data_IF_146055246186
#
_entry.id   IF_146055246186
#
_cell.length_a   1.000
_cell.length_b   1.000
_cell.length_c   1.000
_cell.angle_alpha   90.00
_cell.angle_beta   90.00
_cell.angle_gamma   90.00
#
_symmetry.space_group_name_H-M   'P 1'
#
loop_
_entity.id
_entity.type
_entity.pdbx_description
1 polymer ?
#
# COMPACT_ATOMS: atom_id res chain seq x y z
N UNK A 1 14.79 -4.37 -11.62
CA UNK A 1 13.73 -3.32 -11.67
C UNK A 1 12.67 -3.32 -12.48
N UNK A 2 11.26 -3.84 -12.35
CA UNK A 2 10.68 -4.08 -13.25
C UNK A 2 9.18 -2.97 -12.97
N UNK A 3 9.74 -1.78 -13.20
CA UNK A 3 8.61 -0.43 -13.14
C UNK A 3 8.47 0.00 -14.17
N UNK A 4 8.68 -0.50 -15.75
CA UNK A 4 7.95 0.12 -16.80
C UNK A 4 6.86 -1.45 -16.90
N UNK A 5 5.81 -1.43 -17.50
CA UNK A 5 5.11 -2.48 -17.96
C UNK A 5 5.36 -2.85 -19.46
N UNK A 6 5.36 -4.57 -19.29
CA UNK A 6 5.61 -4.63 -21.10
C UNK A 6 4.56 -5.90 -21.73
N UNK A 7 3.93 -5.82 -22.17
CA UNK A 7 2.61 -6.83 -23.04
C UNK A 7 2.76 -8.06 -22.26
N UNK A 8 1.57 -8.70 -21.83
CA UNK A 8 1.24 -9.84 -21.49
C UNK A 8 2.28 -10.59 -20.13
N UNK A 9 3.41 -9.42 -19.86
CA UNK A 9 3.92 -9.76 -18.01
C UNK A 9 2.86 -8.87 -17.13
N UNK A 10 3.69 -9.73 -16.02
CA UNK A 10 3.14 -9.25 -14.24
C UNK A 10 3.89 -8.90 -13.69
N UNK A 11 3.70 -7.55 -12.83
CA UNK A 11 5.30 -7.58 -12.17
C UNK A 11 5.55 -8.25 -11.07
N UNK A 12 6.78 -8.13 -10.36
CA UNK A 12 7.26 -8.64 -8.86
C UNK A 12 6.04 -8.42 -8.16
N UNK A 13 4.79 -7.87 -8.18
CA UNK A 13 3.76 -7.20 -7.32
C UNK A 13 2.63 -8.26 -7.95
N UNK A 14 2.49 -9.05 -9.11
CA UNK A 14 1.28 -9.51 -9.88
C UNK A 14 0.37 -8.44 -10.55
N UNK A 15 1.11 -7.42 -10.41
CA UNK A 15 0.17 -6.14 -10.84
C UNK A 15 -0.02 -6.70 -12.84
N UNK A 16 -1.13 -6.40 -13.18
CA UNK A 16 -1.23 -6.93 -14.65
C UNK A 16 -0.58 -5.59 -15.75
N UNK A 17 0.05 -5.76 -16.78
CA UNK A 17 0.53 -4.86 -17.45
C UNK A 17 -0.37 -3.81 -18.17
N UNK A 18 -0.05 -2.69 -18.03
CA UNK A 18 -0.92 -1.33 -18.33
C UNK A 18 0.03 -0.31 -19.21
N UNK A 19 -1.04 -0.47 -20.45
CA UNK A 19 0.21 0.29 -21.96
C UNK A 19 0.97 1.72 -21.49
N UNK A 20 -0.62 2.35 -20.64
CA UNK A 20 0.08 3.66 -20.12
C UNK A 20 1.66 3.93 -19.43
N UNK A 21 1.90 2.46 -19.12
CA UNK A 21 3.56 2.37 -18.19
C UNK A 21 4.28 1.69 -19.12
N UNK A 22 4.42 1.67 -20.63
CA UNK A 22 5.34 1.12 -21.44
C UNK A 22 6.62 1.88 -21.49
N UNK A 23 7.34 1.70 -21.74
CA UNK A 23 8.56 2.43 -21.60
C UNK A 23 8.67 3.13 -23.16
N UNK A 24 9.12 4.28 -23.51
CA UNK A 24 9.44 5.27 -24.39
C UNK A 24 10.21 6.28 -24.05
N UNK A 25 11.10 6.91 -25.45
CA UNK A 25 12.09 7.81 -24.99
C UNK A 25 12.06 9.23 -24.16
N UNK A 26 13.10 8.99 -23.31
CA UNK A 26 12.55 10.30 -22.23
C UNK A 26 11.64 9.82 -21.32
N UNK A 27 10.92 8.82 -21.45
CA UNK A 27 9.85 8.69 -19.91
C UNK A 27 10.41 7.96 -18.81
N UNK A 28 9.98 8.10 -17.45
CA UNK A 28 10.07 7.85 -16.78
C UNK A 28 8.70 6.56 -15.86
N UNK A 29 9.27 5.48 -15.64
CA UNK A 29 8.41 4.58 -14.92
C UNK A 29 7.29 5.42 -14.05
N UNK A 30 6.32 4.76 -14.21
CA UNK A 30 5.27 4.72 -12.72
C UNK A 30 6.37 4.22 -11.21
N UNK A 31 5.91 5.05 -10.50
CA UNK A 31 6.82 5.36 -8.98
C UNK A 31 5.16 5.16 -8.22
N UNK A 32 5.35 4.19 -6.97
CA UNK A 32 4.42 4.15 -5.93
C UNK A 32 4.68 4.54 -4.68
N UNK A 33 6.44 5.26 -4.78
CA UNK A 33 6.46 6.22 -3.42
C UNK A 33 5.66 7.50 -3.51
N UNK A 34 5.18 7.47 -2.47
CA UNK A 34 4.62 8.62 -1.39
C UNK A 34 5.22 9.40 -0.31
N UNK A 35 6.46 10.10 -0.79
CA UNK A 35 6.64 10.85 0.30
C UNK A 35 5.84 11.84 0.85
N UNK A 36 5.27 12.17 1.80
CA UNK A 36 4.63 13.31 2.22
C UNK A 36 5.08 13.61 3.83
N UNK A 37 4.47 15.17 3.18
CA UNK A 37 4.64 15.90 4.35
C UNK A 37 3.27 16.62 4.89
N UNK A 38 3.06 16.61 6.02
CA UNK A 38 1.80 16.92 6.31
C UNK A 38 2.17 18.43 7.50
N UNK A 39 0.98 19.29 7.05
CA UNK A 39 1.80 20.49 7.74
C UNK A 39 0.23 20.85 8.80
N UNK A 40 0.03 21.77 9.83
CA UNK A 40 -0.55 22.04 10.71
C UNK A 40 -1.64 23.66 10.16
N UNK A 41 -2.53 23.49 10.65
CA UNK A 41 -2.98 24.94 10.57
C UNK A 41 -2.24 26.07 10.42
N UNK A 42 -1.24 26.32 10.79
CA UNK A 42 -0.44 27.70 11.09
C UNK A 42 0.89 27.51 9.88
N UNK A 43 0.88 26.30 8.94
CA UNK A 43 1.94 26.24 8.23
C UNK A 43 2.76 25.26 8.60
N UNK A 44 3.14 25.00 10.00
CA UNK A 44 4.06 24.48 10.42
C UNK A 44 4.15 22.44 10.26
N UNK A 45 5.77 22.05 10.02
CA UNK A 45 5.60 20.54 9.36
C UNK A 45 5.14 19.92 10.75
N UNK A 46 3.98 19.17 10.45
CA UNK A 46 3.30 18.42 11.83
C UNK A 46 3.76 16.88 11.67
N UNK A 47 3.45 16.12 10.21
CA UNK A 47 4.26 14.31 10.13
C UNK A 47 5.16 14.39 8.95
N UNK A 48 6.27 14.05 8.80
CA UNK A 48 6.69 13.44 7.74
C UNK A 48 6.74 12.06 7.72
N UNK A 49 6.32 11.28 6.51
CA UNK A 49 5.69 9.67 6.59
C UNK A 49 6.06 9.36 5.37
N UNK A 50 6.80 8.00 4.87
CA UNK A 50 6.79 7.70 3.72
C UNK A 50 7.31 5.82 4.04
N UNK A 51 7.51 5.04 3.06
CA UNK A 51 7.35 3.93 3.31
C UNK A 51 8.27 3.39 1.60
N UNK A 52 8.68 1.98 2.16
CA UNK A 52 9.26 1.33 0.91
C UNK A 52 8.36 -0.03 0.58
N UNK A 53 8.60 -1.24 -0.21
CA UNK A 53 7.61 -1.77 -0.83
C UNK A 53 7.00 -2.08 -1.94
N UNK A 54 7.15 -1.15 -3.44
CA UNK A 54 6.65 -0.99 -4.03
C UNK A 54 4.93 -0.84 -4.16
N UNK A 55 4.53 -1.77 -4.91
CA UNK A 55 2.61 -1.13 -4.84
C UNK A 55 2.12 -1.29 -3.71
N UNK A 56 3.04 -1.74 -2.16
CA UNK A 56 2.27 -1.60 -0.88
C UNK A 56 1.79 -0.28 -0.24
N UNK A 57 3.28 0.47 -0.90
CA UNK A 57 3.34 2.14 -0.17
C UNK A 57 2.52 2.95 -0.43
N UNK A 58 1.21 3.31 -1.04
CA UNK A 58 0.94 3.86 -1.06
C UNK A 58 -0.15 3.47 0.13
N UNK A 59 -1.04 2.01 0.55
CA UNK A 59 -1.81 1.68 0.80
C UNK A 59 -1.30 1.43 2.71
N UNK A 60 -0.04 1.65 2.81
CA UNK A 60 0.91 1.48 3.90
C UNK A 60 0.39 3.47 4.35
N UNK A 61 1.14 3.37 3.75
CA UNK A 61 1.09 5.16 3.95
C UNK A 61 -0.20 5.66 4.52
N UNK A 62 -1.02 5.33 3.49
CA UNK A 62 -2.62 5.89 3.64
C UNK A 62 -3.27 5.28 5.12
N UNK A 63 -2.64 3.83 5.60
CA UNK A 63 -3.37 3.14 6.80
C UNK A 63 -2.52 3.91 8.01
N UNK A 64 -1.58 3.84 8.40
CA UNK A 64 -0.49 4.64 8.79
C UNK A 64 -1.30 6.40 9.55
N UNK A 65 -1.75 7.44 8.29
CA UNK A 65 -2.15 8.13 8.61
C UNK A 65 -4.07 8.54 9.46
N UNK A 66 -4.23 7.27 8.39
CA UNK A 66 -6.00 7.05 9.26
C UNK A 66 -5.66 6.52 10.14
N UNK A 67 -4.83 5.71 10.91
CA UNK A 67 -4.90 5.18 12.55
C UNK A 67 -4.40 6.32 12.86
N UNK A 68 -3.45 7.70 12.75
CA UNK A 68 -3.04 8.99 13.24
C UNK A 68 -4.00 9.33 13.45
N UNK A 69 -4.37 10.08 12.37
CA UNK A 69 -5.35 11.20 12.38
C UNK A 69 -7.05 11.07 12.42
N UNK A 70 -7.12 10.16 12.23
CA UNK A 70 -8.16 9.62 12.32
C UNK A 70 -9.15 8.65 13.67
N UNK A 71 -8.54 7.74 13.79
CA UNK A 71 -8.59 7.16 15.12
C UNK A 71 -8.14 7.31 16.58
N UNK A 72 -6.92 8.25 16.35
CA UNK A 72 -6.48 9.09 17.21
C UNK A 72 -5.60 8.35 17.90
N UNK A 73 -4.88 7.33 16.92
CA UNK A 73 -3.72 6.45 17.75
C UNK A 73 -2.09 7.25 18.03
N UNK A 74 -1.61 7.37 18.87
CA UNK A 74 -0.27 7.24 18.77
C UNK A 74 0.34 7.18 17.31
N UNK A 75 1.14 8.12 16.84
CA UNK A 75 2.40 7.76 15.88
C UNK A 75 2.93 6.17 15.72
N UNK A 76 3.30 6.07 16.92
CA UNK A 76 4.38 5.17 17.49
C UNK A 76 3.23 3.95 16.96
N UNK A 77 2.50 3.97 17.95
CA UNK A 77 1.36 2.61 17.33
C UNK A 77 0.46 2.72 16.19
N UNK A 78 0.24 3.40 15.60
CA UNK A 78 -0.37 3.73 14.10
C UNK A 78 0.89 2.70 13.02
N UNK A 79 2.25 3.09 13.30
CA UNK A 79 3.16 2.74 12.71
C UNK A 79 3.27 1.04 12.76
N UNK A 80 3.07 0.76 14.25
CA UNK A 80 3.13 -0.45 14.94
C UNK A 80 1.86 -1.20 14.39
N UNK A 81 0.42 -0.74 13.81
CA UNK A 81 -0.43 -1.43 13.69
C UNK A 81 -0.23 -2.19 12.62
N UNK A 82 -1.04 -3.88 12.83
CA UNK A 82 -0.90 -4.77 11.55
C UNK A 82 -2.16 -4.07 10.32
N UNK A 83 -1.27 -4.25 9.45
CA UNK A 83 -1.73 -3.75 7.62
C UNK A 83 -2.41 -4.60 7.04
N UNK A 84 -3.48 -4.42 6.21
CA UNK A 84 -4.01 -5.11 5.03
C UNK A 84 -3.41 -4.04 3.62
N UNK A 85 -3.40 -4.60 2.43
CA UNK A 85 -3.30 -4.45 1.25
C UNK A 85 -4.01 -5.21 0.23
N UNK A 86 -4.82 -4.25 -0.54
CA UNK A 86 -5.37 -4.64 -2.04
C UNK A 86 -5.30 -3.92 -3.00
N UNK A 87 -4.78 -4.40 -4.06
CA UNK A 87 -4.48 -3.66 -5.61
C UNK A 87 -5.52 -3.89 -6.07
N UNK A 88 -6.98 -4.15 -5.73
CA UNK A 88 -8.39 -4.44 -6.64
C UNK A 88 -8.09 -5.85 -7.74
N UNK A 89 -7.03 -5.71 -8.28
CA UNK A 89 -6.65 -6.69 -9.46
C UNK A 89 -5.45 -7.95 -9.36
N UNK A 90 -5.39 -8.89 -8.82
CA UNK A 90 -6.58 -9.42 -8.95
C UNK A 90 -7.21 -9.65 -7.24
N UNK A 91 -8.65 -10.42 -7.41
CA UNK A 91 -9.39 -9.99 -5.66
C UNK A 91 -8.58 -10.67 -4.81
N UNK A 92 -7.08 -9.88 -4.31
CA UNK A 92 -6.29 -10.80 -3.07
C UNK A 92 -5.93 -9.82 -1.98
N UNK A 93 -6.74 -9.99 -0.94
CA UNK A 93 -5.95 -8.88 0.19
C UNK A 93 -5.21 -9.57 0.77
N UNK A 94 -3.63 -8.90 1.30
CA UNK A 94 -2.60 -9.53 1.75
C UNK A 94 -3.10 -8.84 3.09
N UNK A 95 -2.52 -9.39 4.39
CA UNK A 95 -2.27 -8.68 5.54
C UNK A 95 -1.69 -9.62 6.78
N UNK A 96 -0.87 -8.72 7.22
CA UNK A 96 0.30 -9.03 8.28
C UNK A 96 -0.17 -9.79 9.37
N UNK A 97 0.83 -11.09 9.92
CA UNK A 97 0.05 -12.27 11.10
C UNK A 97 -0.49 -11.56 12.30
N UNK A 98 -0.41 -10.62 12.46
CA UNK A 98 -1.29 -9.80 13.65
C UNK A 98 -2.19 -9.44 13.61
N UNK A 99 -2.86 -9.00 12.47
CA UNK A 99 -4.04 -8.33 12.06
C UNK A 99 -5.25 -9.64 12.48
N UNK A 100 -6.24 -8.58 13.05
CA UNK A 100 -8.02 -9.44 13.61
C UNK A 100 -8.13 -10.18 12.56
N UNK A 101 -8.35 -11.61 13.33
CA UNK A 101 -8.82 -12.67 12.49
C UNK A 101 -10.38 -12.70 12.22
N UNK A 102 -10.78 -12.34 12.96
CA UNK A 102 -12.17 -11.57 12.78
C UNK A 102 -13.22 -11.00 11.80
N UNK A 103 -11.65 -10.07 11.68
CA UNK A 103 -11.77 -9.14 10.07
C UNK A 103 -11.53 -9.95 9.09
N UNK A 104 -10.45 -10.70 9.08
CA UNK A 104 -9.78 -11.92 8.04
C UNK A 104 -11.30 -12.92 7.63
N UNK A 105 -11.53 -13.27 8.62
CA UNK A 105 -12.80 -14.30 8.02
C UNK A 105 -14.03 -13.60 7.95
N UNK A 106 -14.44 -12.04 8.10
CA UNK A 106 -15.16 -11.28 7.76
C UNK A 106 -15.04 -11.03 5.91
N UNK A 107 -13.71 -11.02 6.31
CA UNK A 107 -13.46 -10.65 4.38
C UNK A 107 -13.43 -11.75 3.68
N UNK A 108 -13.36 -13.26 3.70
CA UNK A 108 -13.90 -14.16 3.47
C UNK A 108 -15.17 -14.63 3.10
N UNK A 109 -15.77 -14.43 4.03
CA UNK A 109 -17.46 -14.60 3.53
C UNK A 109 -17.97 -13.76 2.75
N UNK A 110 -17.48 -12.79 2.72
CA UNK A 110 -17.71 -11.11 1.37
C UNK A 110 -16.88 -11.97 0.05
N UNK A 111 -16.58 -12.61 0.07
CA UNK A 111 -15.76 -13.08 -1.21
C UNK A 111 -14.23 -12.74 -1.93
N UNK A 112 -13.51 -11.70 -0.94
CA UNK A 112 -12.29 -11.65 -0.77
C UNK A 112 -11.54 -13.08 -0.75
N UNK A 113 -10.23 -13.04 -1.35
CA UNK A 113 -9.25 -13.96 -1.30
C UNK A 113 -8.49 -13.50 -0.35
N UNK A 114 -7.69 -14.24 0.58
CA UNK A 114 -6.96 -13.61 1.67
C UNK A 114 -5.76 -14.41 1.63
N UNK A 115 -4.37 -13.61 2.23
CA UNK A 115 -3.16 -14.55 2.27
C UNK A 115 -1.76 -13.31 3.72
N UNK A 116 -1.42 -14.05 3.33
CA UNK A 116 -0.42 -13.30 4.67
C UNK A 116 0.52 -12.67 3.76
N UNK A 117 1.38 -11.61 4.20
CA UNK A 117 2.67 -10.87 3.68
C UNK A 117 3.30 -11.96 3.49
N UNK A 118 4.47 -12.14 2.41
CA UNK A 118 5.62 -12.98 2.47
C UNK A 118 6.82 -12.85 2.93
N UNK A 119 6.73 -11.42 3.95
CA UNK A 119 8.07 -11.34 4.83
C UNK A 119 7.81 -11.13 6.38
N UNK A 120 8.18 -12.58 7.04
CA UNK A 120 8.59 -12.50 8.09
C UNK A 120 9.36 -11.41 8.67
#
# INVERSE_FOLDING_TARGET
MDDFCFPNMLNDYNLPSNSENYPKNGKRPLSSSVPTIILDDKGGPLIAIGGSGGSIITTATAQVLIFHLIFGMSLKDAISYPRLHAQVTPNKVFFETKFDKKIIEGLKKIGHQVSNFFYE
#
